data_IF_664979377458
#
_entry.id   IF_664979377458
#
_cell.length_a   1.000
_cell.length_b   1.000
_cell.length_c   1.000
_cell.angle_alpha   90.00
_cell.angle_beta   90.00
_cell.angle_gamma   90.00
#
_symmetry.space_group_name_H-M   'P 1'
#
loop_
_entity.id
_entity.type
_entity.pdbx_description
1 polymer ?
#
# COMPACT_ATOMS: atom_id res chain seq x y z
N UNK A 1 -6.23 70.27 66.02
CA UNK A 1 -6.67 69.14 64.61
C UNK A 1 -6.39 68.19 64.51
N UNK A 2 -7.46 67.31 63.91
CA UNK A 2 -7.50 65.99 64.41
C UNK A 2 -7.00 65.53 63.00
N UNK A 3 -5.63 64.88 62.99
CA UNK A 3 -5.30 64.16 61.83
C UNK A 3 -5.62 62.49 61.39
N UNK A 4 -6.64 62.23 60.96
CA UNK A 4 -6.72 60.75 60.59
C UNK A 4 -5.46 59.97 59.92
N UNK A 5 -4.75 59.12 60.26
CA UNK A 5 -4.44 58.21 59.53
C UNK A 5 -5.20 57.20 58.54
N UNK A 6 -4.87 56.72 57.57
CA UNK A 6 -5.96 55.79 57.13
C UNK A 6 -4.90 54.70 56.86
N UNK A 7 -4.81 53.63 57.45
CA UNK A 7 -3.85 52.65 56.88
C UNK A 7 -4.38 51.41 56.01
N UNK A 8 -3.62 51.42 54.81
CA UNK A 8 -3.35 51.15 53.91
C UNK A 8 -3.23 49.54 54.33
N UNK A 9 -4.53 48.48 53.92
CA UNK A 9 -4.25 47.41 54.09
C UNK A 9 -3.98 46.41 52.33
N UNK A 10 -2.28 45.93 52.28
CA UNK A 10 -2.33 45.42 51.44
C UNK A 10 -2.72 44.01 51.17
N UNK A 11 -3.51 43.60 50.40
CA UNK A 11 -4.01 42.24 50.20
C UNK A 11 -3.00 41.50 49.44
N UNK A 12 -2.50 40.59 49.32
CA UNK A 12 -1.46 40.00 48.57
C UNK A 12 -2.20 38.69 48.12
N UNK A 13 -2.82 38.93 46.85
CA UNK A 13 -3.12 37.71 46.53
C UNK A 13 -2.20 36.79 45.61
N UNK A 14 -2.64 35.54 46.48
CA UNK A 14 -1.82 34.45 46.08
C UNK A 14 -2.29 33.67 44.35
N UNK A 15 -2.10 34.38 43.65
CA UNK A 15 -2.67 33.85 42.19
C UNK A 15 -1.81 31.78 42.03
N UNK A 16 -3.16 30.99 42.41
CA UNK A 16 -2.30 29.66 42.01
C UNK A 16 -2.81 29.42 41.04
N UNK A 17 -1.80 29.12 40.11
CA UNK A 17 -2.25 28.98 38.80
C UNK A 17 -2.04 27.30 38.52
N UNK A 18 -3.42 26.71 38.40
CA UNK A 18 -3.64 25.32 37.70
C UNK A 18 -3.16 25.14 36.38
N UNK A 19 -2.10 24.70 36.41
CA UNK A 19 -1.46 24.77 35.28
C UNK A 19 -2.35 22.67 34.47
N UNK A 20 -3.32 23.26 33.67
CA UNK A 20 -3.99 22.46 32.56
C UNK A 20 -2.88 22.29 31.98
N UNK A 21 -2.73 20.69 32.37
CA UNK A 21 -2.11 19.60 31.45
C UNK A 21 -3.28 19.27 30.35
N UNK A 22 -3.10 19.61 29.26
CA UNK A 22 -3.66 18.87 28.27
C UNK A 22 -3.10 17.26 27.77
N UNK A 23 -3.64 16.65 28.37
CA UNK A 23 -3.20 15.45 27.82
C UNK A 23 -2.90 15.38 26.10
N UNK A 24 -1.78 15.58 25.75
CA UNK A 24 -1.74 14.97 23.75
C UNK A 24 -2.00 14.11 23.49
N UNK A 25 -3.35 13.88 23.27
CA UNK A 25 -4.15 12.86 22.08
C UNK A 25 -3.16 12.59 20.93
N UNK A 26 -1.89 11.70 21.51
CA UNK A 26 -1.16 10.65 20.54
C UNK A 26 -2.24 9.93 19.87
N UNK A 27 -2.72 10.80 18.89
CA UNK A 27 -4.05 10.00 17.37
C UNK A 27 -2.50 9.17 17.00
N UNK A 28 -2.71 7.95 17.33
CA UNK A 28 -1.96 6.59 17.25
C UNK A 28 -3.22 6.45 15.61
N UNK A 29 -2.03 6.71 14.70
CA UNK A 29 -2.85 6.56 13.66
C UNK A 29 -4.19 5.83 13.44
N UNK A 30 -5.15 5.42 13.06
CA UNK A 30 -6.03 4.62 13.21
C UNK A 30 -5.85 4.06 11.66
N UNK A 31 -4.96 2.84 11.73
CA UNK A 31 -4.45 1.50 10.94
C UNK A 31 -5.26 1.26 9.86
N UNK A 32 -5.43 1.70 8.15
CA UNK A 32 -6.79 1.86 7.34
C UNK A 32 -6.84 0.33 6.95
N UNK A 33 -7.97 0.04 7.54
CA UNK A 33 -8.33 -1.61 6.91
C UNK A 33 -8.40 -1.53 5.56
N UNK A 34 -7.45 -2.20 4.65
CA UNK A 34 -7.01 -2.80 3.47
C UNK A 34 -7.59 -4.27 2.99
N UNK A 35 -8.16 -4.63 3.78
CA UNK A 35 -9.04 -6.22 3.35
C UNK A 35 -8.03 -6.95 3.25
N UNK A 36 -7.17 -7.00 4.09
CA UNK A 36 -6.04 -7.82 3.91
C UNK A 36 -4.85 -7.58 3.18
N UNK A 37 -4.68 -5.96 2.05
CA UNK A 37 -3.27 -5.75 1.11
C UNK A 37 -2.84 -4.84 2.21
N UNK A 38 -2.78 -4.42 3.66
CA UNK A 38 -1.85 -3.83 5.07
C UNK A 38 -0.36 -4.14 4.27
N UNK A 39 0.39 -3.34 4.54
CA UNK A 39 1.71 -3.38 4.10
C UNK A 39 2.69 -4.63 5.10
N UNK A 40 2.18 -4.95 6.32
CA UNK A 40 2.52 -5.78 7.27
C UNK A 40 1.41 -6.86 7.52
N UNK A 41 0.65 -7.14 6.47
CA UNK A 41 -0.43 -8.11 6.41
C UNK A 41 0.62 -9.33 5.53
N UNK A 42 -0.29 -10.87 6.06
CA UNK A 42 0.19 -11.51 5.78
C UNK A 42 0.93 -12.30 4.11
N UNK A 43 -0.29 -11.53 3.47
CA UNK A 43 -0.08 -11.58 1.89
C UNK A 43 1.14 -10.84 1.38
N UNK A 44 1.15 -9.50 2.05
CA UNK A 44 2.54 -8.76 1.76
C UNK A 44 3.91 -9.36 2.14
N UNK A 45 4.03 -9.88 3.01
CA UNK A 45 4.97 -10.53 4.17
C UNK A 45 5.49 -11.71 2.68
N UNK A 46 4.63 -12.84 1.83
CA UNK A 46 4.98 -13.30 0.90
C UNK A 46 6.18 -12.78 -0.10
N UNK A 47 5.74 -11.28 -0.33
CA UNK A 47 6.49 -10.82 -1.34
C UNK A 47 8.45 -10.66 -0.76
N UNK A 48 9.10 -11.41 -0.98
CA UNK A 48 10.49 -11.96 -1.06
C UNK A 48 11.52 -11.02 -2.18
N UNK A 49 12.06 -10.12 -1.95
CA UNK A 49 13.19 -9.28 -2.88
C UNK A 49 14.16 -10.35 -3.63
N UNK A 50 14.82 -11.38 -2.34
CA UNK A 50 15.66 -12.21 -3.43
C UNK A 50 15.28 -13.31 -4.26
N UNK A 51 14.07 -13.18 -4.32
CA UNK A 51 13.31 -14.06 -5.31
C UNK A 51 12.58 -13.56 -6.51
N UNK A 52 13.46 -12.41 -6.79
CA UNK A 52 12.86 -11.46 -7.87
C UNK A 52 13.31 -11.56 -9.12
N UNK A 53 12.40 -11.69 -9.98
CA UNK A 53 12.35 -12.48 -11.36
C UNK A 53 11.63 -11.59 -12.25
N UNK A 54 11.93 -11.97 -13.66
CA UNK A 54 11.28 -11.92 -15.07
C UNK A 54 10.33 -12.59 -16.05
N UNK A 55 9.55 -12.19 -16.28
CA UNK A 55 9.36 -13.32 -17.95
C UNK A 55 8.35 -12.56 -18.77
N UNK A 56 8.34 -12.89 -20.07
CA UNK A 56 7.24 -12.46 -21.19
C UNK A 56 6.02 -13.56 -21.26
N UNK A 57 5.12 -13.04 -21.52
CA UNK A 57 3.83 -14.05 -21.77
C UNK A 57 2.71 -13.20 -22.44
N UNK A 58 1.69 -14.26 -22.58
CA UNK A 58 0.37 -13.30 -23.28
C UNK A 58 -0.67 -13.39 -22.44
N UNK A 59 -1.32 -12.63 -21.69
CA UNK A 59 -2.57 -12.45 -20.94
C UNK A 59 -4.02 -13.43 -21.44
N UNK A 60 -4.01 -14.67 -21.18
CA UNK A 60 -5.36 -15.89 -21.47
C UNK A 60 -6.12 -15.30 -20.11
N UNK A 61 -6.15 -14.89 -19.80
CA UNK A 61 -6.79 -14.93 -18.06
C UNK A 61 -7.17 -13.66 -17.31
N UNK A 62 -8.26 -12.99 -16.95
CA UNK A 62 -8.10 -11.98 -16.23
C UNK A 62 -9.68 -11.95 -15.50
N UNK A 63 -9.09 -11.91 -14.02
CA UNK A 63 -10.42 -12.00 -12.77
C UNK A 63 -10.63 -10.54 -11.86
N UNK A 64 -11.24 -10.80 -11.15
CA UNK A 64 -11.38 -9.50 -9.92
C UNK A 64 -11.58 -10.95 -9.06
N UNK A 65 -10.82 -11.12 -7.98
CA UNK A 65 -10.59 -12.24 -7.09
C UNK A 65 -9.61 -12.02 -5.49
N UNK A 66 -10.15 -13.26 -4.37
CA UNK A 66 -9.38 -12.12 -3.49
C UNK A 66 -8.14 -13.25 -3.83
N UNK A 67 -6.87 -12.76 -3.10
CA UNK A 67 -5.66 -13.59 -3.56
C UNK A 67 -5.15 -15.13 -2.60
N UNK A 68 -5.69 -14.49 -1.40
CA UNK A 68 -5.68 -15.04 -0.23
C UNK A 68 -7.35 -15.31 0.31
N UNK A 69 -8.24 -16.41 1.00
CA UNK A 69 -9.06 -16.53 1.95
C UNK A 69 -9.51 -15.28 2.63
N UNK A 70 -10.17 -14.59 2.63
CA UNK A 70 -10.77 -13.76 3.53
C UNK A 70 -10.18 -11.73 3.07
N UNK A 71 -9.47 -11.97 2.06
CA UNK A 71 -8.89 -10.63 1.44
C UNK A 71 -10.15 -10.26 0.64
N UNK A 72 -10.18 -9.13 0.87
CA UNK A 72 -10.64 -7.94 -0.06
C UNK A 72 -10.30 -8.54 -2.01
N UNK A 73 -11.04 -8.20 -3.26
CA UNK A 73 -11.05 -8.89 -3.85
C UNK A 73 -9.18 -7.95 -4.78
N UNK A 74 -8.54 -8.74 -5.77
CA UNK A 74 -7.40 -8.03 -6.52
C UNK A 74 -7.80 -8.67 -7.90
N UNK A 75 -6.86 -7.49 -8.61
CA UNK A 75 -6.89 -7.87 -10.33
C UNK A 75 -6.11 -9.22 -10.51
N UNK A 76 -6.07 -10.03 -10.29
CA UNK A 76 -5.35 -11.98 -11.08
C UNK A 76 -5.45 -11.74 -12.71
N UNK A 77 -4.13 -11.79 -13.02
CA UNK A 77 -3.81 -12.43 -14.36
C UNK A 77 -3.98 -13.95 -14.84
N UNK A 78 -3.94 -14.54 -15.60
CA UNK A 78 -3.17 -15.46 -16.19
C UNK A 78 -2.12 -15.31 -16.97
N UNK A 79 -1.15 -15.83 -17.18
CA UNK A 79 -0.44 -15.44 -18.52
C UNK A 79 0.62 -16.71 -18.90
N UNK A 80 0.23 -16.65 -19.91
CA UNK A 80 1.05 -18.01 -20.64
C UNK A 80 2.46 -17.78 -21.17
N UNK A 81 3.46 -17.85 -20.57
CA UNK A 81 5.12 -17.68 -20.56
C UNK A 81 5.74 -18.10 -21.82
N UNK A 82 6.36 -17.50 -22.71
CA UNK A 82 6.86 -17.79 -23.98
C UNK A 82 7.69 -18.80 -24.40
N UNK A 83 8.45 -19.39 -23.20
CA UNK A 83 9.68 -19.76 -23.25
C UNK A 83 9.28 -21.15 -23.10
N UNK A 84 8.18 -22.04 -21.92
CA UNK A 84 7.92 -23.28 -21.89
C UNK A 84 6.34 -23.25 -21.66
N UNK A 85 5.66 -22.61 -22.04
CA UNK A 85 4.22 -22.26 -22.29
C UNK A 85 3.12 -22.55 -21.40
N UNK A 86 3.99 -22.17 -20.13
CA UNK A 86 3.05 -22.53 -18.52
C UNK A 86 2.45 -21.39 -18.42
N UNK A 87 1.29 -21.92 -17.63
CA UNK A 87 0.50 -20.39 -17.22
C UNK A 87 0.10 -20.17 -15.81
N UNK A 88 1.27 -18.80 -15.55
CA UNK A 88 1.38 -18.75 -14.30
C UNK A 88 0.14 -17.92 -13.79
N UNK A 89 -0.28 -17.63 -11.93
CA UNK A 89 -1.27 -17.01 -11.48
C UNK A 89 0.18 -15.60 -11.59
N UNK A 90 -1.10 -14.66 -11.98
CA UNK A 90 -0.04 -13.67 -11.64
C UNK A 90 -0.70 -12.25 -10.68
N UNK A 91 -0.39 -12.35 -9.21
CA UNK A 91 -1.42 -10.72 -8.37
C UNK A 91 -0.48 -10.30 -8.68
N UNK A 92 -1.87 -8.69 -9.34
CA UNK A 92 -1.34 -7.42 -9.38
C UNK A 92 -1.33 -6.60 -8.30
N UNK A 93 -2.97 -6.20 -8.04
CA UNK A 93 -3.43 -5.25 -7.15
C UNK A 93 -4.04 -5.42 -6.48
N UNK A 94 -4.96 -4.72 -5.37
CA UNK A 94 -6.46 -4.54 -4.97
C UNK A 94 -7.28 -3.82 -6.05
N UNK A 95 -8.24 -4.46 -6.42
CA UNK A 95 -9.18 -3.79 -7.34
C UNK A 95 -9.65 -2.11 -6.90
N UNK A 96 -9.58 -2.04 -5.72
CA UNK A 96 -10.02 -0.53 -5.54
C UNK A 96 -8.64 0.14 -5.85
N UNK A 97 -7.85 -0.26 -5.93
CA UNK A 97 -6.70 0.59 -5.81
C UNK A 97 -6.31 1.17 -7.67
N UNK A 98 -6.58 -0.30 -8.56
CA UNK A 98 -6.83 -0.03 -9.91
C UNK A 98 -7.41 -1.51 -10.32
N UNK A 99 -8.85 -0.70 -11.25
CA UNK A 99 -9.61 -1.62 -12.16
C UNK A 99 -9.31 -2.17 -13.17
N UNK A 100 -9.46 -3.47 -13.21
CA UNK A 100 -9.02 -4.25 -14.33
C UNK A 100 -8.92 -3.33 -15.95
N UNK A 101 -10.07 -2.56 -15.96
CA UNK A 101 -10.06 -1.97 -17.00
C UNK A 101 -9.19 -0.35 -17.02
N UNK A 102 -8.83 0.37 -15.70
CA UNK A 102 -8.03 0.95 -15.53
C UNK A 102 -6.45 0.90 -15.90
N UNK A 103 -6.21 -0.54 -15.89
CA UNK A 103 -5.02 -1.37 -16.40
C UNK A 103 -4.68 -0.93 -17.73
N UNK A 104 -5.61 -1.20 -18.45
CA UNK A 104 -5.41 -1.07 -20.17
C UNK A 104 -5.15 -2.31 -20.92
N UNK A 105 -4.87 -3.35 -19.93
CA UNK A 105 -4.67 -4.80 -19.92
C UNK A 105 -5.84 -5.36 -20.36
N UNK A 106 -5.48 -6.45 -21.34
CA UNK A 106 -6.69 -7.04 -21.93
C UNK A 106 -6.03 -8.55 -21.87
N UNK A 107 -6.87 -10.05 -22.43
CA UNK A 107 -6.67 -10.85 -22.88
C UNK A 107 -6.11 -11.55 -24.09
N UNK A 108 -4.75 -11.16 -24.82
CA UNK A 108 -3.88 -11.60 -25.73
C UNK A 108 -3.05 -10.49 -25.91
N UNK A 109 -3.05 -9.86 -24.88
CA UNK A 109 -1.83 -8.83 -24.91
C UNK A 109 -0.46 -9.28 -24.12
N UNK A 110 0.41 -9.24 -25.14
CA UNK A 110 1.64 -9.44 -24.75
C UNK A 110 2.30 -8.35 -23.75
N UNK A 111 2.79 -9.19 -22.31
CA UNK A 111 3.37 -8.43 -21.40
C UNK A 111 4.57 -8.69 -21.01
N UNK A 112 5.25 -8.30 -20.71
CA UNK A 112 6.25 -8.35 -19.83
C UNK A 112 6.59 -8.10 -18.07
N UNK A 113 6.11 -9.17 -17.21
CA UNK A 113 5.86 -9.18 -16.00
C UNK A 113 7.49 -9.01 -15.18
N UNK A 114 6.92 -8.24 -13.66
CA UNK A 114 8.63 -8.39 -12.88
C UNK A 114 7.95 -8.54 -11.41
N UNK A 115 8.79 -8.83 -10.23
CA UNK A 115 8.21 -9.46 -9.39
C UNK A 115 8.96 -10.49 -8.72
N UNK A 116 7.75 -11.22 -7.76
CA UNK A 116 8.37 -12.55 -7.20
C UNK A 116 7.46 -13.78 -7.52
N UNK A 117 8.55 -14.79 -7.42
CA UNK A 117 7.32 -16.12 -7.08
C UNK A 117 7.30 -16.59 -5.71
N UNK A 118 6.17 -16.93 -5.02
CA UNK A 118 5.78 -17.28 -4.07
C UNK A 118 5.05 -18.34 -3.97
N UNK A 119 4.24 -19.36 -2.56
CA UNK A 119 3.32 -20.35 -2.81
C UNK A 119 2.25 -19.49 -1.53
N UNK A 120 1.02 -19.72 -2.20
CA UNK A 120 -0.38 -19.83 -1.82
C UNK A 120 -0.89 -21.07 -1.70
N UNK A 121 -1.20 -21.37 -0.72
CA UNK A 121 -2.09 -22.88 -0.41
C UNK A 121 -1.73 -23.90 -1.74
N UNK A 122 -0.57 -23.96 -1.78
CA UNK A 122 0.34 -24.89 -2.34
C UNK A 122 0.27 -24.71 -4.20
N UNK A 123 -0.20 -23.58 -4.12
CA UNK A 123 -0.32 -22.70 -5.78
C UNK A 123 0.90 -21.99 -5.84
N UNK A 124 1.72 -22.07 -6.72
CA UNK A 124 2.55 -21.08 -7.43
C UNK A 124 2.05 -20.06 -8.13
N UNK A 125 2.49 -18.69 -7.24
CA UNK A 125 1.76 -17.50 -7.75
C UNK A 125 2.63 -16.26 -7.94
N UNK A 126 2.76 -15.41 -8.93
CA UNK A 126 3.92 -14.25 -9.17
C UNK A 126 3.33 -13.55 -8.86
N UNK A 127 3.54 -12.53 -7.33
CA UNK A 127 3.32 -11.69 -6.96
C UNK A 127 3.78 -10.38 -7.46
N UNK A 128 3.25 -9.50 -8.94
CA UNK A 128 3.75 -8.65 -9.54
C UNK A 128 4.22 -7.25 -8.96
N UNK A 129 5.27 -6.58 -9.26
CA UNK A 129 6.10 -5.02 -8.81
C UNK A 129 5.45 -4.51 -9.97
N UNK A 130 5.74 -5.36 -11.02
CA UNK A 130 5.17 -4.22 -12.52
C UNK A 130 4.77 -4.81 -13.55
N UNK A 131 3.76 -4.63 -14.37
CA UNK A 131 3.89 -4.89 -15.84
C UNK A 131 4.05 -4.04 -17.03
N UNK A 132 4.54 -4.30 -18.13
CA UNK A 132 4.37 -3.82 -19.27
C UNK A 132 4.14 -4.53 -20.31
N UNK A 133 3.53 -3.51 -21.26
CA UNK A 133 3.22 -3.52 -22.40
C UNK A 133 3.42 -2.80 -23.54
N UNK A 134 4.02 -3.02 -24.77
CA UNK A 134 4.88 -1.98 -25.36
C UNK A 134 5.71 -1.14 -24.50
N UNK A 135 5.42 0.05 -24.71
CA UNK A 135 6.01 1.46 -24.10
C UNK A 135 4.95 2.26 -23.05
N UNK A 136 3.43 1.27 -22.98
CA UNK A 136 2.82 1.57 -20.96
C UNK A 136 3.48 0.86 -20.15
N UNK A 137 3.38 1.07 -18.90
CA UNK A 137 4.22 0.51 -17.78
C UNK A 137 3.57 0.59 -16.70
N UNK A 138 2.87 -0.38 -15.74
CA UNK A 138 1.99 -0.41 -14.76
C UNK A 138 3.09 -0.54 -13.48
N UNK A 139 3.32 -0.05 -12.51
CA UNK A 139 3.99 -0.27 -11.36
C UNK A 139 2.72 -0.65 -10.09
N UNK A 140 2.78 -1.75 -9.43
CA UNK A 140 2.42 -1.51 -7.82
C UNK A 140 2.98 -2.04 -7.01
N UNK A 141 4.44 -1.62 -7.06
CA UNK A 141 5.08 -2.59 -5.78
C UNK A 141 6.86 -1.13 -6.19
N UNK A 142 7.08 -1.12 -5.32
CA UNK A 142 8.79 -0.39 -5.41
C UNK A 142 9.71 -2.34 -5.79
N UNK A 143 10.23 -2.17 -6.45
CA UNK A 143 11.17 -3.51 -6.96
C UNK A 143 12.43 -4.07 -5.81
N UNK A 144 12.57 -2.84 -5.51
CA UNK A 144 14.01 -3.12 -4.24
C UNK A 144 13.34 -3.65 -2.89
N UNK A 145 11.98 -3.79 -2.61
CA UNK A 145 11.46 -4.25 -1.06
C UNK A 145 10.50 -4.64 -1.18
N UNK A 146 9.09 -4.33 -2.31
CA UNK A 146 8.15 -5.03 -2.22
C UNK A 146 7.37 -4.03 -1.80
N UNK A 147 8.05 -2.69 -1.38
CA UNK A 147 6.47 -1.90 -0.76
C UNK A 147 5.00 -1.40 -2.06
N UNK A 148 4.44 -1.97 -1.27
CA UNK A 148 3.15 -1.74 -2.35
C UNK A 148 2.82 -0.27 -2.31
N UNK A 149 2.26 -0.15 -3.78
CA UNK A 149 2.03 1.71 -3.75
C UNK A 149 0.97 1.63 -3.32
N UNK A 150 -0.57 0.87 -3.37
CA UNK A 150 -1.36 1.39 -2.30
C UNK A 150 -1.37 1.81 -0.62
N UNK A 151 -0.22 1.68 -0.23
CA UNK A 151 0.29 1.52 0.90
C UNK A 151 0.98 3.12 1.02
N UNK A 152 1.46 3.61 0.35
CA UNK A 152 1.82 4.66 0.28
C UNK A 152 0.73 5.98 0.01
N UNK A 153 1.97 7.40 0.51
CA UNK A 153 1.05 8.55 0.68
C UNK A 153 1.28 8.88 -0.39
N UNK A 154 0.23 10.23 -1.12
CA UNK A 154 -0.34 10.41 -2.06
C UNK A 154 1.05 11.06 -2.85
N UNK A 155 1.67 12.20 -2.04
CA UNK A 155 2.98 12.73 -2.82
C UNK A 155 4.01 11.68 -3.30
N UNK A 156 4.23 11.25 -2.33
CA UNK A 156 4.70 9.49 -2.65
C UNK A 156 4.77 9.04 -3.46
N UNK A 157 3.61 8.08 -3.94
CA UNK A 157 2.97 7.68 -5.01
C UNK A 157 3.06 8.18 -6.01
N UNK A 158 2.77 9.54 -6.35
CA UNK A 158 3.22 10.38 -7.55
C UNK A 158 4.32 10.36 -7.60
N UNK A 159 5.04 10.94 -7.12
CA UNK A 159 6.83 10.22 -7.46
C UNK A 159 7.22 9.40 -7.75
N UNK A 160 6.71 7.73 -7.69
CA UNK A 160 7.40 6.35 -7.50
C UNK A 160 6.79 6.30 -9.11
N UNK A 161 5.17 6.61 -9.47
CA UNK A 161 4.89 6.72 -10.64
C UNK A 161 5.43 7.91 -12.06
N UNK A 162 6.07 8.47 -11.33
CA UNK A 162 6.74 9.27 -12.30
C UNK A 162 8.06 9.21 -12.62
N UNK A 163 8.73 8.14 -11.56
CA UNK A 163 10.11 7.93 -11.86
C UNK A 163 10.38 6.94 -12.58
N UNK A 164 11.38 6.84 -13.77
CA UNK A 164 11.56 6.10 -15.29
C UNK A 164 12.59 4.89 -14.72
#
# INVERSE_FOLDING_TARGET
>A
MVHYFKGMIIVLGMAIGLGLSIPGSTQAGEKKDMGGWEIDGAYNKLYDPAEFESFKGEVVKIKEMAPMPGMSPGVILWIRERRDEEVYRVDLCPVWFAKVRDTGIRKGDKVHVKGVFTEIDGEDVFMASKIKKGEWEFKVRLTKDGTPFWTMPPEQLAQEQNAK
#
